data_IF_219793814763
#
_entry.id   IF_219793814763
#
_cell.length_a   1.000
_cell.length_b   1.000
_cell.length_c   1.000
_cell.angle_alpha   90.00
_cell.angle_beta   90.00
_cell.angle_gamma   90.00
#
_symmetry.space_group_name_H-M   'P 1'
#
loop_
_entity.id
_entity.type
_entity.pdbx_description
1 polymer ?
2 non-polymer ?
3 non-polymer ?
4 water ?
#
# COMPACT_ATOMS: atom_id res chain seq x y z
N UNK A 9 13.04 9.21 -10.26
CA UNK A 9 13.29 8.51 -11.55
C UNK A 9 11.98 8.43 -12.30
N UNK A 10 12.07 7.94 -13.52
CA UNK A 10 10.91 7.79 -14.38
C UNK A 10 10.48 6.32 -14.44
N UNK A 11 11.09 5.48 -13.61
CA UNK A 11 10.75 4.05 -13.59
C UNK A 11 10.22 3.51 -12.27
N UNK A 12 9.75 2.25 -12.29
CA UNK A 12 9.16 1.62 -11.11
C UNK A 12 9.71 0.24 -10.75
N UNK A 13 9.56 -0.12 -9.48
CA UNK A 13 9.97 -1.43 -8.98
C UNK A 13 8.69 -2.18 -8.62
N UNK A 14 8.38 -3.25 -9.34
CA UNK A 14 7.18 -4.00 -9.02
C UNK A 14 7.57 -5.30 -8.34
N UNK A 15 6.73 -5.77 -7.43
CA UNK A 15 7.01 -7.02 -6.73
C UNK A 15 5.78 -7.91 -6.87
N UNK A 16 6.01 -9.18 -7.16
CA UNK A 16 4.92 -10.14 -7.32
C UNK A 16 5.14 -11.34 -6.41
N UNK A 17 4.18 -11.61 -5.52
CA UNK A 17 4.29 -12.78 -4.65
C UNK A 17 3.79 -13.99 -5.44
N UNK A 18 4.40 -15.15 -5.23
CA UNK A 18 3.97 -16.35 -5.93
C UNK A 18 2.55 -16.75 -5.50
N UNK A 19 1.94 -17.65 -6.28
CA UNK A 19 0.60 -18.10 -5.98
C UNK A 19 0.53 -18.98 -4.75
N UNK A 20 -0.71 -19.38 -4.45
CA UNK A 20 -1.04 -20.23 -3.31
C UNK A 20 -0.46 -21.65 -3.36
N UNK A 21 -0.14 -22.18 -2.18
CA UNK A 21 0.38 -23.54 -2.05
C UNK A 21 -0.39 -24.19 -0.89
N UNK A 22 -0.21 -25.49 -0.70
CA UNK A 22 -0.89 -26.21 0.39
C UNK A 22 -0.47 -25.67 1.76
N UNK A 23 0.75 -25.12 1.84
CA UNK A 23 1.25 -24.57 3.10
C UNK A 23 0.78 -23.14 3.38
N UNK A 24 0.74 -22.29 2.35
CA UNK A 24 0.30 -20.92 2.55
C UNK A 24 -1.14 -20.82 3.03
N UNK A 25 -1.99 -21.69 2.49
CA UNK A 25 -3.40 -21.70 2.86
C UNK A 25 -3.59 -22.03 4.34
N UNK A 26 -2.63 -22.75 4.89
CA UNK A 26 -2.67 -23.16 6.30
C UNK A 26 -1.94 -22.16 7.20
N UNK A 27 -1.34 -21.15 6.59
CA UNK A 27 -0.63 -20.14 7.35
C UNK A 27 0.72 -20.63 7.84
N UNK A 28 1.24 -21.68 7.19
CA UNK A 28 2.53 -22.27 7.54
C UNK A 28 3.66 -21.45 6.91
N UNK A 29 4.74 -21.27 7.65
CA UNK A 29 5.89 -20.52 7.14
C UNK A 29 6.75 -21.42 6.27
N UNK A 30 6.90 -21.03 5.00
CA UNK A 30 7.69 -21.80 4.03
C UNK A 30 8.91 -21.01 3.56
N UNK A 31 10.09 -21.55 3.84
CA UNK A 31 11.33 -20.89 3.45
C UNK A 31 12.00 -21.69 2.35
N UNK A 32 13.00 -22.50 2.71
CA UNK A 32 13.67 -23.29 1.71
C UNK A 32 12.87 -24.49 1.21
N UNK A 33 11.86 -24.91 1.96
CA UNK A 33 11.05 -26.06 1.55
C UNK A 33 10.42 -25.85 0.17
N UNK A 34 10.55 -26.84 -0.70
CA UNK A 34 10.01 -26.78 -2.05
C UNK A 34 8.58 -27.28 -2.15
N UNK A 35 7.64 -26.38 -1.89
CA UNK A 35 6.22 -26.71 -1.96
C UNK A 35 5.71 -26.30 -3.34
N UNK A 36 4.76 -27.06 -3.87
CA UNK A 36 4.22 -26.76 -5.19
C UNK A 36 3.01 -25.82 -5.12
N UNK A 37 2.72 -25.17 -6.23
CA UNK A 37 1.58 -24.28 -6.33
C UNK A 37 0.36 -25.20 -6.42
N UNK A 38 -0.77 -24.77 -5.86
CA UNK A 38 -1.98 -25.60 -5.97
C UNK A 38 -2.57 -25.22 -7.32
N UNK A 39 -3.63 -25.91 -7.74
CA UNK A 39 -4.24 -25.57 -9.02
C UNK A 39 -4.76 -24.14 -8.92
N UNK A 40 -5.15 -23.74 -7.71
CA UNK A 40 -5.65 -22.40 -7.49
C UNK A 40 -4.45 -21.48 -7.62
N UNK A 41 -3.28 -21.98 -7.21
CA UNK A 41 -2.07 -21.19 -7.31
C UNK A 41 -1.67 -20.91 -8.75
N UNK A 42 -1.85 -21.91 -9.61
CA UNK A 42 -1.51 -21.76 -11.02
C UNK A 42 -2.40 -20.73 -11.66
N UNK A 43 -3.69 -20.76 -11.30
CA UNK A 43 -4.66 -19.82 -11.86
C UNK A 43 -4.33 -18.39 -11.41
N UNK A 44 -3.98 -18.24 -10.13
CA UNK A 44 -3.62 -16.94 -9.57
C UNK A 44 -2.47 -16.35 -10.38
N UNK A 45 -1.44 -17.15 -10.57
CA UNK A 45 -0.27 -16.74 -11.33
C UNK A 45 -0.67 -16.30 -12.74
N UNK A 46 -1.53 -17.10 -13.37
CA UNK A 46 -2.00 -16.81 -14.71
C UNK A 46 -2.71 -15.44 -14.77
N UNK A 47 -3.56 -15.17 -13.78
CA UNK A 47 -4.29 -13.91 -13.72
C UNK A 47 -3.36 -12.72 -13.44
N UNK A 48 -2.34 -12.93 -12.62
CA UNK A 48 -1.40 -11.86 -12.32
C UNK A 48 -0.67 -11.38 -13.59
N UNK A 49 -0.20 -12.32 -14.41
CA UNK A 49 0.49 -11.95 -15.64
C UNK A 49 -0.44 -11.19 -16.56
N UNK A 50 -1.72 -11.51 -16.44
CA UNK A 50 -2.77 -10.86 -17.22
C UNK A 50 -2.80 -9.41 -16.76
N UNK A 51 -2.75 -9.24 -15.45
CA UNK A 51 -2.76 -7.94 -14.82
C UNK A 51 -1.49 -7.13 -15.10
N UNK A 52 -0.34 -7.81 -15.13
CA UNK A 52 0.93 -7.15 -15.41
C UNK A 52 0.90 -6.61 -16.82
N UNK A 53 0.12 -7.29 -17.68
CA UNK A 53 0.00 -6.90 -19.06
C UNK A 53 -0.54 -5.51 -19.27
N UNK A 54 -1.47 -5.07 -18.43
CA UNK A 54 -2.02 -3.74 -18.61
C UNK A 54 -1.36 -2.69 -17.71
N UNK A 55 -0.17 -3.01 -17.20
CA UNK A 55 0.56 -2.05 -16.37
C UNK A 55 1.55 -1.26 -17.21
N UNK A 56 1.59 -1.57 -18.52
CA UNK A 56 2.47 -0.89 -19.45
C UNK A 56 3.87 -0.72 -18.90
N UNK A 57 4.57 -1.83 -18.72
CA UNK A 57 5.93 -1.82 -18.19
C UNK A 57 6.97 -1.55 -19.28
N UNK A 58 7.98 -0.78 -18.93
CA UNK A 58 9.04 -0.41 -19.86
C UNK A 58 10.20 -1.42 -19.90
N UNK A 59 10.22 -2.22 -20.96
CA UNK A 59 11.28 -3.21 -21.16
C UNK A 59 11.80 -3.73 -19.82
N UNK A 60 10.92 -4.33 -19.01
CA UNK A 60 11.16 -4.90 -17.68
C UNK A 60 12.24 -5.97 -17.53
N UNK A 61 13.08 -5.83 -16.51
CA UNK A 61 14.09 -6.85 -16.24
C UNK A 61 13.46 -7.63 -15.08
N UNK A 62 13.26 -8.93 -15.29
CA UNK A 62 12.64 -9.79 -14.28
C UNK A 62 13.62 -10.65 -13.49
N UNK A 63 13.64 -10.45 -12.18
CA UNK A 63 14.50 -11.17 -11.26
C UNK A 63 13.57 -12.09 -10.47
N UNK A 64 13.94 -13.36 -10.35
CA UNK A 64 13.08 -14.33 -9.67
C UNK A 64 13.75 -15.16 -8.57
N UNK A 65 12.98 -15.53 -7.55
CA UNK A 65 13.50 -16.37 -6.46
C UNK A 65 13.70 -17.79 -7.02
N UNK A 66 14.71 -18.51 -6.51
CA UNK A 66 15.03 -19.87 -6.96
C UNK A 66 13.99 -20.96 -6.69
N UNK A 67 13.09 -20.73 -5.73
CA UNK A 67 12.08 -21.73 -5.39
C UNK A 67 11.26 -22.07 -6.62
N UNK A 68 10.78 -23.31 -6.69
CA UNK A 68 9.98 -23.73 -7.82
C UNK A 68 8.63 -23.01 -7.87
N UNK A 69 8.03 -22.75 -6.72
CA UNK A 69 6.74 -22.07 -6.72
C UNK A 69 6.82 -20.65 -7.32
N UNK A 70 7.98 -20.01 -7.21
CA UNK A 70 8.15 -18.68 -7.79
C UNK A 70 8.54 -18.78 -9.26
N UNK A 71 9.37 -19.76 -9.61
CA UNK A 71 9.75 -19.94 -11.01
C UNK A 71 8.49 -20.29 -11.78
N UNK A 72 7.69 -21.18 -11.20
CA UNK A 72 6.44 -21.62 -11.81
C UNK A 72 5.52 -20.44 -12.05
N UNK A 73 5.38 -19.59 -11.03
CA UNK A 73 4.53 -18.41 -11.14
C UNK A 73 4.95 -17.53 -12.32
N UNK A 74 6.25 -17.25 -12.42
CA UNK A 74 6.77 -16.41 -13.51
C UNK A 74 6.39 -16.98 -14.87
N UNK A 75 6.60 -18.27 -15.05
CA UNK A 75 6.28 -18.95 -16.31
C UNK A 75 4.77 -18.85 -16.60
N UNK A 76 3.95 -19.17 -15.61
CA UNK A 76 2.51 -19.12 -15.74
C UNK A 76 2.03 -17.69 -15.98
N UNK A 77 2.74 -16.72 -15.44
CA UNK A 77 2.38 -15.32 -15.61
C UNK A 77 2.78 -14.86 -17.00
N UNK A 78 3.44 -15.74 -17.74
CA UNK A 78 3.88 -15.41 -19.09
C UNK A 78 5.09 -14.49 -19.13
N UNK A 79 5.92 -14.57 -18.09
CA UNK A 79 7.10 -13.73 -18.03
C UNK A 79 8.35 -14.50 -18.44
N UNK A 80 9.36 -13.78 -18.91
CA UNK A 80 10.61 -14.41 -19.27
C UNK A 80 11.56 -13.86 -18.21
N UNK A 81 12.14 -14.76 -17.43
CA UNK A 81 13.05 -14.41 -16.34
C UNK A 81 14.47 -14.08 -16.84
N UNK A 82 15.00 -12.96 -16.38
CA UNK A 82 16.33 -12.51 -16.75
C UNK A 82 17.40 -12.95 -15.77
N UNK A 83 17.05 -13.00 -14.48
CA UNK A 83 17.99 -13.41 -13.44
C UNK A 83 17.29 -14.23 -12.35
N UNK A 84 17.89 -15.36 -11.98
CA UNK A 84 17.36 -16.20 -10.92
C UNK A 84 18.40 -16.09 -9.82
N UNK A 85 17.99 -15.66 -8.63
CA UNK A 85 18.93 -15.49 -7.53
C UNK A 85 18.31 -15.67 -6.15
N UNK A 86 19.07 -16.30 -5.26
CA UNK A 86 18.61 -16.53 -3.91
C UNK A 86 18.45 -15.20 -3.18
N UNK A 87 18.89 -14.13 -3.81
CA UNK A 87 18.75 -12.81 -3.20
C UNK A 87 17.27 -12.52 -2.88
N UNK A 88 16.38 -13.08 -3.70
CA UNK A 88 14.95 -12.86 -3.52
C UNK A 88 14.27 -14.00 -2.76
N UNK A 89 15.07 -14.92 -2.19
CA UNK A 89 14.52 -16.05 -1.46
C UNK A 89 13.73 -15.61 -0.24
N UNK A 90 12.78 -16.43 0.21
CA UNK A 90 12.01 -16.06 1.38
C UNK A 90 12.90 -16.04 2.61
N UNK A 91 12.38 -15.45 3.68
CA UNK A 91 13.09 -15.38 4.95
C UNK A 91 13.41 -16.82 5.35
N UNK A 92 14.66 -17.10 5.71
CA UNK A 92 15.05 -18.45 6.15
C UNK A 92 14.45 -18.65 7.54
N UNK A 93 13.45 -19.52 7.65
CA UNK A 93 12.78 -19.74 8.93
C UNK A 93 13.45 -20.68 9.91
N UNK A 94 14.57 -21.27 9.52
CA UNK A 94 15.26 -22.19 10.41
C UNK A 94 14.36 -23.15 11.17
N UNK A 95 14.43 -23.10 12.50
CA UNK A 95 13.65 -24.00 13.36
C UNK A 95 12.14 -23.88 13.18
N UNK A 96 11.68 -22.70 12.78
CA UNK A 96 10.24 -22.45 12.62
C UNK A 96 9.64 -22.91 11.29
N UNK A 97 10.49 -23.37 10.38
CA UNK A 97 10.01 -23.85 9.09
C UNK A 97 8.80 -24.78 9.31
N UNK A 98 7.70 -24.51 8.61
CA UNK A 98 6.54 -25.36 8.74
C UNK A 98 5.55 -24.96 9.81
N UNK A 99 5.97 -24.13 10.77
CA UNK A 99 5.07 -23.71 11.86
C UNK A 99 4.21 -22.51 11.51
N UNK A 100 3.02 -22.46 12.11
CA UNK A 100 2.12 -21.33 11.90
C UNK A 100 2.46 -20.34 13.00
N UNK A 101 1.94 -19.12 12.88
CA UNK A 101 2.20 -18.08 13.87
C UNK A 101 1.68 -18.46 15.26
N UNK A 102 0.47 -19.05 15.34
CA UNK A 102 -0.07 -19.44 16.65
C UNK A 102 0.84 -20.50 17.28
N UNK A 103 1.20 -21.51 16.48
CA UNK A 103 2.09 -22.56 16.97
C UNK A 103 3.37 -21.95 17.53
N UNK A 104 3.90 -20.96 16.79
CA UNK A 104 5.12 -20.30 17.23
C UNK A 104 4.81 -19.53 18.51
N UNK A 105 3.58 -19.04 18.59
CA UNK A 105 3.11 -18.28 19.74
C UNK A 105 3.05 -19.08 21.02
N UNK A 106 2.90 -20.40 20.90
CA UNK A 106 2.84 -21.25 22.07
C UNK A 106 4.16 -21.23 22.83
N UNK A 107 5.23 -20.84 22.15
CA UNK A 107 6.54 -20.77 22.77
C UNK A 107 7.02 -19.33 22.92
N UNK A 108 6.73 -18.50 21.92
CA UNK A 108 7.13 -17.09 21.92
C UNK A 108 5.88 -16.24 21.66
N UNK A 109 5.02 -16.08 22.69
CA UNK A 109 3.76 -15.33 22.69
C UNK A 109 3.71 -13.98 21.99
N UNK A 110 4.83 -13.27 21.94
CA UNK A 110 4.87 -11.96 21.30
C UNK A 110 5.62 -11.96 19.96
N UNK A 111 5.91 -13.16 19.44
CA UNK A 111 6.66 -13.29 18.19
C UNK A 111 6.07 -12.66 16.92
N UNK A 112 6.97 -12.01 16.17
CA UNK A 112 6.68 -11.42 14.87
C UNK A 112 8.03 -11.63 14.20
N UNK A 113 8.02 -12.13 12.97
CA UNK A 113 9.29 -12.36 12.30
C UNK A 113 10.07 -11.06 12.22
N UNK A 114 9.33 -9.96 12.08
CA UNK A 114 9.90 -8.62 11.93
C UNK A 114 10.74 -8.08 13.08
N UNK A 115 10.44 -8.54 14.29
CA UNK A 115 11.17 -8.10 15.47
C UNK A 115 12.04 -9.20 16.09
N UNK A 116 11.62 -10.46 15.95
CA UNK A 116 12.38 -11.57 16.54
C UNK A 116 13.33 -12.33 15.61
N UNK A 117 12.87 -12.60 14.39
CA UNK A 117 13.70 -13.37 13.49
C UNK A 117 13.41 -14.84 13.75
N UNK A 118 14.23 -15.73 13.20
CA UNK A 118 14.01 -17.16 13.37
C UNK A 118 15.22 -17.90 13.90
N UNK A 119 15.02 -18.76 14.92
CA UNK A 119 16.13 -19.52 15.50
C UNK A 119 16.68 -20.56 14.50
N UNK A 120 17.99 -20.49 14.25
CA UNK A 120 18.68 -21.38 13.32
C UNK A 120 18.42 -20.97 11.87
N UNK A 121 17.92 -19.75 11.69
CA UNK A 121 17.63 -19.22 10.37
C UNK A 121 18.16 -17.79 10.24
N UNK A 122 17.48 -16.96 9.47
CA UNK A 122 17.91 -15.57 9.29
C UNK A 122 17.44 -14.64 10.39
N UNK A 123 18.33 -13.74 10.80
CA UNK A 123 18.00 -12.76 11.81
C UNK A 123 17.49 -11.52 11.07
N UNK A 124 16.88 -10.60 11.81
CA UNK A 124 16.36 -9.37 11.20
C UNK A 124 17.49 -8.65 10.46
N UNK A 125 18.64 -8.53 11.13
CA UNK A 125 19.80 -7.85 10.57
C UNK A 125 20.16 -8.43 9.19
N UNK A 126 20.18 -9.75 9.10
CA UNK A 126 20.52 -10.40 7.84
C UNK A 126 19.51 -10.11 6.73
N UNK A 127 18.24 -10.10 7.05
CA UNK A 127 17.24 -9.83 6.02
C UNK A 127 17.24 -8.36 5.69
N UNK A 128 17.54 -7.52 6.68
CA UNK A 128 17.61 -6.07 6.47
C UNK A 128 18.66 -5.78 5.39
N UNK A 129 19.81 -6.43 5.50
CA UNK A 129 20.90 -6.27 4.55
C UNK A 129 20.57 -6.88 3.19
N UNK A 130 19.92 -8.04 3.21
CA UNK A 130 19.56 -8.68 1.94
C UNK A 130 18.55 -7.79 1.21
N UNK A 131 17.62 -7.22 1.98
CA UNK A 131 16.60 -6.35 1.44
C UNK A 131 17.23 -5.11 0.82
N UNK A 132 18.19 -4.50 1.51
CA UNK A 132 18.86 -3.31 0.99
C UNK A 132 19.63 -3.63 -0.30
N UNK A 133 20.29 -4.77 -0.34
CA UNK A 133 21.03 -5.14 -1.55
C UNK A 133 20.06 -5.24 -2.72
N UNK A 134 18.87 -5.81 -2.44
CA UNK A 134 17.83 -5.96 -3.46
C UNK A 134 17.38 -4.59 -3.98
N UNK A 135 17.20 -3.64 -3.07
CA UNK A 135 16.79 -2.30 -3.47
C UNK A 135 17.90 -1.67 -4.32
N UNK A 136 19.16 -1.91 -3.92
CA UNK A 136 20.32 -1.37 -4.63
C UNK A 136 20.34 -1.94 -6.05
N UNK A 137 20.03 -3.22 -6.17
CA UNK A 137 20.00 -3.88 -7.46
C UNK A 137 18.98 -3.18 -8.38
N UNK A 138 17.78 -3.00 -7.85
CA UNK A 138 16.69 -2.37 -8.59
C UNK A 138 17.03 -0.99 -9.12
N UNK A 139 17.53 -0.12 -8.24
CA UNK A 139 17.90 1.25 -8.60
C UNK A 139 18.89 1.34 -9.75
N UNK A 140 19.74 0.31 -9.90
CA UNK A 140 20.72 0.31 -10.98
C UNK A 140 20.10 0.08 -12.34
N UNK A 141 19.05 -0.75 -12.39
CA UNK A 141 18.41 -1.00 -13.67
C UNK A 141 17.31 0.01 -13.97
N UNK A 142 16.72 0.57 -12.92
CA UNK A 142 15.65 1.55 -13.06
C UNK A 142 16.16 2.82 -13.73
N UNK A 143 17.47 2.88 -13.94
CA UNK A 143 18.07 4.03 -14.58
C UNK A 143 17.65 4.07 -16.05
N UNK A 144 17.23 2.92 -16.56
CA UNK A 144 16.83 2.82 -17.96
C UNK A 144 15.59 1.97 -18.22
N UNK A 145 15.16 1.20 -17.23
CA UNK A 145 13.98 0.34 -17.39
C UNK A 145 13.26 0.03 -16.07
N UNK A 146 12.09 -0.58 -16.18
CA UNK A 146 11.31 -0.97 -15.00
C UNK A 146 11.86 -2.30 -14.48
N UNK A 147 11.70 -2.53 -13.17
CA UNK A 147 12.18 -3.77 -12.53
C UNK A 147 11.05 -4.59 -11.89
N UNK A 148 11.08 -5.91 -12.08
CA UNK A 148 10.06 -6.79 -11.50
C UNK A 148 10.67 -7.94 -10.69
N UNK A 149 10.34 -7.99 -9.39
CA UNK A 149 10.82 -9.05 -8.53
C UNK A 149 9.71 -10.05 -8.34
N UNK A 150 9.98 -11.33 -8.60
CA UNK A 150 8.98 -12.37 -8.36
C UNK A 150 9.58 -13.04 -7.12
N UNK A 151 8.94 -12.83 -5.97
CA UNK A 151 9.48 -13.31 -4.71
C UNK A 151 8.45 -13.85 -3.71
N UNK A 152 8.70 -13.67 -2.41
CA UNK A 152 7.81 -14.16 -1.35
C UNK A 152 7.18 -13.08 -0.46
N UNK A 153 6.23 -13.51 0.38
CA UNK A 153 5.51 -12.61 1.26
C UNK A 153 6.34 -11.71 2.14
N UNK A 154 7.08 -12.31 3.06
CA UNK A 154 7.90 -11.53 3.97
C UNK A 154 9.04 -10.79 3.29
N UNK A 155 9.78 -11.45 2.40
CA UNK A 155 10.87 -10.75 1.74
C UNK A 155 10.38 -9.57 0.88
N UNK A 156 9.30 -9.77 0.14
CA UNK A 156 8.76 -8.67 -0.68
C UNK A 156 8.44 -7.48 0.23
N UNK A 157 7.84 -7.76 1.39
CA UNK A 157 7.50 -6.72 2.34
C UNK A 157 8.78 -6.07 2.85
N UNK A 158 9.83 -6.87 2.99
CA UNK A 158 11.11 -6.39 3.46
C UNK A 158 11.63 -5.39 2.44
N UNK A 159 11.58 -5.77 1.17
CA UNK A 159 12.04 -4.87 0.12
C UNK A 159 11.24 -3.57 0.14
N UNK A 160 9.93 -3.68 0.23
CA UNK A 160 9.05 -2.50 0.26
C UNK A 160 9.37 -1.61 1.46
N UNK A 161 9.48 -2.22 2.65
CA UNK A 161 9.78 -1.47 3.86
C UNK A 161 11.09 -0.70 3.71
N UNK A 162 12.07 -1.31 3.05
CA UNK A 162 13.37 -0.67 2.85
C UNK A 162 13.31 0.36 1.74
N UNK A 163 12.49 0.10 0.73
CA UNK A 163 12.34 1.05 -0.37
C UNK A 163 11.91 2.40 0.22
N UNK A 164 10.98 2.33 1.17
CA UNK A 164 10.46 3.52 1.82
C UNK A 164 11.29 3.97 3.02
N UNK A 165 12.49 3.40 3.14
CA UNK A 165 13.46 3.75 4.18
C UNK A 165 13.00 3.70 5.62
N UNK A 166 12.31 2.62 5.98
CA UNK A 166 11.83 2.43 7.34
C UNK A 166 12.59 1.25 7.95
N UNK A 167 12.60 1.13 9.30
CA UNK A 167 13.30 0.01 9.94
C UNK A 167 12.54 -1.24 9.51
N UNK A 168 13.25 -2.35 9.36
CA UNK A 168 12.62 -3.59 8.90
C UNK A 168 11.48 -4.01 9.80
N UNK A 169 11.52 -3.56 11.05
CA UNK A 169 10.47 -3.90 12.00
C UNK A 169 9.09 -3.54 11.47
N UNK A 170 9.04 -2.56 10.58
CA UNK A 170 7.78 -2.07 10.01
C UNK A 170 7.19 -2.98 8.93
N UNK A 171 7.87 -4.07 8.58
CA UNK A 171 7.35 -4.98 7.57
C UNK A 171 6.00 -5.56 7.97
N UNK A 172 5.70 -5.48 9.26
CA UNK A 172 4.45 -6.00 9.82
C UNK A 172 3.26 -5.14 9.42
N UNK A 173 3.53 -3.90 9.00
CA UNK A 173 2.50 -2.94 8.61
C UNK A 173 2.02 -3.02 7.16
N UNK A 174 2.56 -3.96 6.39
CA UNK A 174 2.17 -4.09 4.99
C UNK A 174 1.79 -5.51 4.61
N UNK A 175 0.59 -5.68 4.04
CA UNK A 175 0.14 -7.00 3.62
C UNK A 175 0.77 -7.33 2.27
N UNK A 176 0.74 -8.62 1.92
CA UNK A 176 1.30 -9.11 0.67
C UNK A 176 0.72 -10.50 0.47
N UNK A 177 -0.55 -10.58 0.02
CA UNK A 177 -1.17 -11.90 -0.19
C UNK A 177 -0.62 -12.63 -1.42
N UNK A 178 -0.95 -13.91 -1.54
CA UNK A 178 -0.47 -14.73 -2.65
C UNK A 178 -0.93 -14.18 -3.99
N UNK A 179 0.01 -14.12 -4.93
CA UNK A 179 -0.27 -13.62 -6.27
C UNK A 179 -0.65 -12.14 -6.28
N UNK A 180 -0.19 -11.40 -5.28
CA UNK A 180 -0.48 -9.97 -5.22
C UNK A 180 0.72 -9.14 -5.70
N UNK A 181 0.45 -7.92 -6.15
CA UNK A 181 1.46 -7.02 -6.67
C UNK A 181 1.57 -5.73 -5.84
N UNK A 182 2.82 -5.32 -5.58
CA UNK A 182 3.09 -4.08 -4.87
C UNK A 182 3.94 -3.28 -5.84
N UNK A 183 3.80 -1.95 -5.87
CA UNK A 183 4.57 -1.11 -6.79
C UNK A 183 5.25 0.07 -6.09
N UNK A 184 6.56 0.17 -6.27
CA UNK A 184 7.35 1.24 -5.64
C UNK A 184 7.82 2.26 -6.67
N UNK A 185 7.74 3.54 -6.32
CA UNK A 185 8.16 4.60 -7.21
C UNK A 185 8.65 5.81 -6.43
N UNK A 186 8.38 7.02 -6.94
CA UNK A 186 8.80 8.26 -6.29
C UNK A 186 7.71 9.33 -6.42
N UNK A 187 7.73 10.30 -5.52
CA UNK A 187 6.82 11.44 -5.54
C UNK A 187 7.65 12.62 -5.05
N UNK A 188 7.82 13.63 -5.91
CA UNK A 188 8.61 14.82 -5.59
C UNK A 188 9.92 14.52 -4.90
N UNK A 189 10.72 13.64 -5.52
CA UNK A 189 12.02 13.25 -4.99
C UNK A 189 12.07 12.20 -3.89
N UNK A 190 10.92 11.73 -3.42
CA UNK A 190 10.88 10.74 -2.34
C UNK A 190 10.49 9.33 -2.78
N UNK A 191 11.26 8.34 -2.32
CA UNK A 191 10.96 6.94 -2.63
C UNK A 191 9.63 6.66 -1.93
N UNK A 192 8.68 6.12 -2.69
CA UNK A 192 7.35 5.90 -2.14
C UNK A 192 6.68 4.61 -2.58
N UNK A 193 5.75 4.12 -1.77
CA UNK A 193 4.96 2.91 -2.07
C UNK A 193 3.75 3.44 -2.84
N UNK A 194 3.60 3.02 -4.10
CA UNK A 194 2.48 3.48 -4.92
C UNK A 194 1.25 2.56 -4.91
N UNK A 195 1.49 1.26 -5.04
CA UNK A 195 0.40 0.28 -5.04
C UNK A 195 0.72 -0.91 -4.12
N UNK A 196 -0.30 -1.44 -3.47
CA UNK A 196 -0.15 -2.59 -2.57
C UNK A 196 -1.40 -3.45 -2.60
N UNK A 197 -1.21 -4.75 -2.46
CA UNK A 197 -2.34 -5.65 -2.45
C UNK A 197 -3.13 -5.72 -3.74
N UNK A 198 -2.48 -5.40 -4.86
CA UNK A 198 -3.15 -5.45 -6.15
C UNK A 198 -3.34 -6.93 -6.48
N UNK A 199 -4.57 -7.30 -6.83
CA UNK A 199 -4.91 -8.68 -7.14
C UNK A 199 -5.72 -8.79 -8.43
N UNK A 200 -5.35 -9.76 -9.26
CA UNK A 200 -6.05 -9.97 -10.51
C UNK A 200 -7.01 -11.15 -10.45
N UNK A 201 -7.14 -11.75 -9.25
CA UNK A 201 -8.01 -12.92 -9.06
C UNK A 201 -9.11 -12.72 -8.03
N UNK B 9 -9.31 -7.51 14.61
CA UNK B 9 -10.79 -7.35 14.48
C UNK B 9 -11.09 -8.08 13.21
N UNK B 10 -12.38 -8.26 12.95
CA UNK B 10 -12.82 -8.95 11.73
C UNK B 10 -13.31 -7.94 10.69
N UNK B 11 -13.07 -6.65 10.92
CA UNK B 11 -13.51 -5.61 9.98
C UNK B 11 -12.39 -4.75 9.38
N UNK B 12 -12.74 -3.90 8.41
CA UNK B 12 -11.76 -3.04 7.73
C UNK B 12 -12.09 -1.57 7.65
N UNK B 13 -11.05 -0.75 7.46
CA UNK B 13 -11.20 0.69 7.29
C UNK B 13 -10.80 1.01 5.85
N UNK B 14 -11.76 1.43 5.02
CA UNK B 14 -11.44 1.75 3.65
C UNK B 14 -11.41 3.28 3.51
N UNK B 15 -10.57 3.78 2.61
CA UNK B 15 -10.49 5.22 2.38
C UNK B 15 -10.60 5.44 0.89
N UNK B 16 -11.40 6.43 0.51
CA UNK B 16 -11.60 6.77 -0.89
C UNK B 16 -11.28 8.24 -1.15
N UNK B 17 -10.34 8.50 -2.07
CA UNK B 17 -10.02 9.88 -2.42
C UNK B 17 -11.04 10.31 -3.48
N UNK B 18 -11.43 11.58 -3.46
CA UNK B 18 -12.39 12.09 -4.43
C UNK B 18 -11.76 12.13 -5.83
N UNK B 19 -12.62 12.23 -6.84
CA UNK B 19 -12.16 12.26 -8.21
C UNK B 19 -11.38 13.51 -8.56
N UNK B 20 -10.93 13.54 -9.81
CA UNK B 20 -10.13 14.62 -10.37
C UNK B 20 -10.86 15.97 -10.50
N UNK B 21 -10.12 17.06 -10.32
CA UNK B 21 -10.64 18.42 -10.45
C UNK B 21 -9.63 19.20 -11.32
N UNK B 22 -10.00 20.41 -11.73
CA UNK B 22 -9.12 21.24 -12.55
C UNK B 22 -7.81 21.55 -11.82
N UNK B 23 -7.88 21.59 -10.49
CA UNK B 23 -6.72 21.89 -9.67
C UNK B 23 -5.79 20.70 -9.43
N UNK B 24 -6.37 19.53 -9.18
CA UNK B 24 -5.56 18.34 -8.93
C UNK B 24 -4.69 17.98 -10.13
N UNK B 25 -5.26 18.08 -11.33
CA UNK B 25 -4.54 17.76 -12.56
C UNK B 25 -3.30 18.65 -12.73
N UNK B 26 -3.35 19.84 -12.14
CA UNK B 26 -2.25 20.78 -12.23
C UNK B 26 -1.30 20.65 -11.04
N UNK B 27 -1.62 19.76 -10.12
CA UNK B 27 -0.78 19.57 -8.96
C UNK B 27 -0.92 20.68 -7.93
N UNK B 28 -2.02 21.43 -8.01
CA UNK B 28 -2.30 22.53 -7.09
C UNK B 28 -2.88 22.00 -5.78
N UNK B 29 -2.43 22.55 -4.66
CA UNK B 29 -2.92 22.13 -3.35
C UNK B 29 -4.27 22.77 -3.07
N UNK B 30 -5.30 21.94 -2.89
CA UNK B 30 -6.66 22.40 -2.62
C UNK B 30 -7.13 21.98 -1.23
N UNK B 31 -7.39 22.98 -0.38
CA UNK B 31 -7.85 22.72 0.96
C UNK B 31 -9.32 23.09 1.07
N UNK B 32 -9.58 24.26 1.63
CA UNK B 32 -10.95 24.70 1.80
C UNK B 32 -11.60 25.18 0.51
N UNK B 33 -10.80 25.45 -0.51
CA UNK B 33 -11.36 25.93 -1.77
C UNK B 33 -12.34 24.93 -2.37
N UNK B 34 -13.51 25.41 -2.76
CA UNK B 34 -14.53 24.54 -3.33
C UNK B 34 -14.39 24.38 -4.85
N UNK B 35 -13.58 23.41 -5.27
CA UNK B 35 -13.36 23.14 -6.69
C UNK B 35 -14.28 21.98 -7.09
N UNK B 36 -14.78 22.01 -8.32
CA UNK B 36 -15.68 20.98 -8.80
C UNK B 36 -14.94 19.82 -9.44
N UNK B 37 -15.61 18.67 -9.50
CA UNK B 37 -15.04 17.48 -10.12
C UNK B 37 -15.14 17.74 -11.62
N UNK B 38 -14.17 17.25 -12.39
CA UNK B 38 -14.23 17.41 -13.84
C UNK B 38 -15.11 16.27 -14.32
N UNK B 39 -15.44 16.25 -15.61
CA UNK B 39 -16.27 15.17 -16.15
C UNK B 39 -15.50 13.87 -15.97
N UNK B 40 -14.18 13.96 -16.05
CA UNK B 40 -13.34 12.80 -15.85
C UNK B 40 -13.44 12.43 -14.37
N UNK B 41 -13.59 13.44 -13.51
CA UNK B 41 -13.71 13.18 -12.08
C UNK B 41 -15.00 12.45 -11.76
N UNK B 42 -16.10 12.83 -12.41
CA UNK B 42 -17.37 12.17 -12.17
C UNK B 42 -17.32 10.69 -12.58
N UNK B 43 -16.67 10.43 -13.70
CA UNK B 43 -16.53 9.06 -14.19
C UNK B 43 -15.68 8.23 -13.23
N UNK B 44 -14.60 8.84 -12.72
CA UNK B 44 -13.72 8.16 -11.77
C UNK B 44 -14.54 7.73 -10.56
N UNK B 45 -15.32 8.66 -10.02
CA UNK B 45 -16.16 8.39 -8.86
C UNK B 45 -17.13 7.24 -9.16
N UNK B 46 -17.74 7.30 -10.33
CA UNK B 46 -18.69 6.27 -10.75
C UNK B 46 -18.02 4.90 -10.78
N UNK B 47 -16.81 4.82 -11.32
CA UNK B 47 -16.09 3.56 -11.40
C UNK B 47 -15.64 3.05 -10.01
N UNK B 48 -15.32 3.97 -9.11
CA UNK B 48 -14.90 3.58 -7.77
C UNK B 48 -16.02 2.87 -7.01
N UNK B 49 -17.23 3.41 -7.11
CA UNK B 49 -18.37 2.80 -6.42
C UNK B 49 -18.62 1.42 -6.99
N UNK B 50 -18.30 1.28 -8.28
CA UNK B 50 -18.46 0.02 -9.00
C UNK B 50 -17.51 -0.96 -8.33
N UNK B 51 -16.29 -0.48 -8.07
CA UNK B 51 -15.24 -1.26 -7.44
C UNK B 51 -15.55 -1.57 -5.98
N UNK B 52 -16.13 -0.60 -5.27
CA UNK B 52 -16.50 -0.83 -3.86
C UNK B 52 -17.54 -1.94 -3.81
N UNK B 53 -18.35 -2.03 -4.87
CA UNK B 53 -19.39 -3.03 -4.94
C UNK B 53 -18.91 -4.46 -4.81
N UNK B 54 -17.74 -4.76 -5.37
CA UNK B 54 -17.23 -6.12 -5.28
C UNK B 54 -16.26 -6.32 -4.14
N UNK B 55 -16.25 -5.40 -3.19
CA UNK B 55 -15.38 -5.54 -2.03
C UNK B 55 -16.12 -6.21 -0.88
N UNK B 56 -17.38 -6.54 -1.11
CA UNK B 56 -18.21 -7.20 -0.10
C UNK B 56 -18.03 -6.58 1.27
N UNK B 57 -18.50 -5.35 1.42
CA UNK B 57 -18.39 -4.61 2.68
C UNK B 57 -19.54 -4.95 3.62
N UNK B 58 -19.23 -5.05 4.91
CA UNK B 58 -20.21 -5.40 5.92
C UNK B 58 -20.95 -4.19 6.50
N UNK B 59 -22.20 -4.01 6.06
CA UNK B 59 -23.05 -2.90 6.54
C UNK B 59 -22.21 -1.68 6.90
N UNK B 60 -21.47 -1.14 5.90
CA UNK B 60 -20.57 0.02 5.99
C UNK B 60 -21.16 1.31 6.51
N UNK B 61 -20.43 1.98 7.39
CA UNK B 61 -20.85 3.30 7.87
C UNK B 61 -19.94 4.25 7.08
N UNK B 62 -20.56 5.13 6.28
CA UNK B 62 -19.80 6.06 5.44
C UNK B 62 -19.69 7.46 6.03
N UNK B 63 -18.45 7.90 6.23
CA UNK B 63 -18.16 9.23 6.76
C UNK B 63 -17.53 10.01 5.59
N UNK B 64 -18.01 11.23 5.37
CA UNK B 64 -17.54 12.05 4.24
C UNK B 64 -17.06 13.46 4.56
N UNK B 65 -16.09 13.95 3.79
CA UNK B 65 -15.55 15.29 3.96
C UNK B 65 -16.62 16.27 3.45
N UNK B 66 -16.75 17.44 4.10
CA UNK B 66 -17.73 18.46 3.73
C UNK B 66 -17.61 19.11 2.35
N UNK B 67 -16.42 19.03 1.75
CA UNK B 67 -16.21 19.62 0.42
C UNK B 67 -17.19 19.03 -0.59
N UNK B 68 -17.57 19.84 -1.56
CA UNK B 68 -18.51 19.38 -2.57
C UNK B 68 -17.91 18.29 -3.46
N UNK B 69 -16.61 18.38 -3.73
CA UNK B 69 -15.98 17.37 -4.57
C UNK B 69 -16.03 15.98 -3.93
N UNK B 70 -16.01 15.91 -2.60
CA UNK B 70 -16.09 14.63 -1.91
C UNK B 70 -17.55 14.16 -1.75
N UNK B 71 -18.45 15.11 -1.47
CA UNK B 71 -19.86 14.77 -1.36
C UNK B 71 -20.31 14.25 -2.72
N UNK B 72 -19.92 14.95 -3.77
CA UNK B 72 -20.26 14.57 -5.14
C UNK B 72 -19.78 13.15 -5.46
N UNK B 73 -18.53 12.87 -5.10
CA UNK B 73 -17.94 11.55 -5.33
C UNK B 73 -18.76 10.45 -4.66
N UNK B 74 -19.12 10.67 -3.41
CA UNK B 74 -19.90 9.69 -2.67
C UNK B 74 -21.24 9.40 -3.37
N UNK B 75 -21.92 10.45 -3.81
CA UNK B 75 -23.19 10.30 -4.50
C UNK B 75 -22.98 9.53 -5.80
N UNK B 76 -22.02 9.97 -6.59
CA UNK B 76 -21.72 9.33 -7.86
C UNK B 76 -21.26 7.89 -7.69
N UNK B 77 -20.62 7.60 -6.55
CA UNK B 77 -20.15 6.25 -6.27
C UNK B 77 -21.33 5.38 -5.84
N UNK B 78 -22.51 6.01 -5.72
CA UNK B 78 -23.70 5.29 -5.32
C UNK B 78 -23.75 4.98 -3.82
N UNK B 79 -23.05 5.78 -3.03
CA UNK B 79 -23.02 5.56 -1.59
C UNK B 79 -24.04 6.44 -0.88
N UNK B 80 -24.45 6.01 0.30
CA UNK B 80 -25.34 6.79 1.11
C UNK B 80 -24.48 7.19 2.30
N UNK B 81 -24.27 8.48 2.48
CA UNK B 81 -23.44 9.01 3.55
C UNK B 81 -24.15 9.04 4.91
N UNK B 82 -23.47 8.53 5.93
CA UNK B 82 -24.01 8.47 7.27
C UNK B 82 -23.61 9.69 8.10
N UNK B 83 -22.37 10.15 7.92
CA UNK B 83 -21.88 11.31 8.65
C UNK B 83 -21.04 12.22 7.78
N UNK B 84 -21.30 13.52 7.83
CA UNK B 84 -20.51 14.49 7.07
C UNK B 84 -19.80 15.29 8.16
N UNK B 85 -18.48 15.33 8.11
CA UNK B 85 -17.71 16.04 9.13
C UNK B 85 -16.37 16.59 8.63
N UNK B 86 -16.05 17.80 9.10
CA UNK B 86 -14.80 18.42 8.72
C UNK B 86 -13.62 17.62 9.23
N UNK B 87 -13.89 16.58 10.01
CA UNK B 87 -12.83 15.74 10.54
C UNK B 87 -12.01 15.10 9.42
N UNK B 88 -12.67 14.87 8.28
CA UNK B 88 -12.02 14.28 7.12
C UNK B 88 -11.61 15.32 6.06
N UNK B 89 -11.68 16.60 6.41
CA UNK B 89 -11.33 17.67 5.48
C UNK B 89 -9.84 17.60 5.11
N UNK B 90 -9.48 18.12 3.95
CA UNK B 90 -8.08 18.07 3.54
C UNK B 90 -7.22 18.92 4.47
N UNK B 91 -5.91 18.73 4.38
CA UNK B 91 -4.96 19.52 5.17
C UNK B 91 -5.22 21.00 4.85
N UNK B 92 -5.38 21.84 5.87
CA UNK B 92 -5.58 23.27 5.63
C UNK B 92 -4.27 23.87 5.14
N UNK B 93 -4.19 24.26 3.87
CA UNK B 93 -2.96 24.80 3.29
C UNK B 93 -2.65 26.26 3.55
N UNK B 94 -3.53 26.96 4.24
CA UNK B 94 -3.27 28.36 4.54
C UNK B 94 -2.70 29.16 3.38
N UNK B 95 -1.55 29.76 3.60
CA UNK B 95 -0.89 30.59 2.58
C UNK B 95 -0.58 29.87 1.26
N UNK B 96 -0.35 28.56 1.34
CA UNK B 96 -0.01 27.78 0.16
C UNK B 96 -1.18 27.32 -0.71
N UNK B 97 -2.41 27.59 -0.26
CA UNK B 97 -3.60 27.21 -1.01
C UNK B 97 -3.44 27.61 -2.47
N UNK B 98 -3.63 26.67 -3.38
CA UNK B 98 -3.50 27.00 -4.78
C UNK B 98 -2.12 26.85 -5.39
N UNK B 99 -1.09 26.75 -4.55
CA UNK B 99 0.29 26.59 -5.05
C UNK B 99 0.68 25.14 -5.32
N UNK B 100 1.58 24.93 -6.28
CA UNK B 100 2.05 23.60 -6.60
C UNK B 100 3.28 23.41 -5.75
N UNK B 101 3.78 22.18 -5.70
CA UNK B 101 4.96 21.87 -4.91
C UNK B 101 6.20 22.63 -5.42
N UNK B 102 6.39 22.70 -6.75
CA UNK B 102 7.56 23.43 -7.28
C UNK B 102 7.49 24.89 -6.88
N UNK B 103 6.32 25.50 -7.09
CA UNK B 103 6.10 26.89 -6.74
C UNK B 103 6.45 27.11 -5.27
N UNK B 104 6.01 26.19 -4.41
CA UNK B 104 6.30 26.27 -2.98
C UNK B 104 7.80 26.10 -2.79
N UNK B 105 8.40 25.32 -3.69
CA UNK B 105 9.83 25.03 -3.65
C UNK B 105 10.70 26.26 -3.93
N UNK B 106 10.15 27.21 -4.68
CA UNK B 106 10.90 28.42 -5.01
C UNK B 106 11.21 29.22 -3.75
N UNK B 107 10.45 28.97 -2.69
CA UNK B 107 10.65 29.68 -1.43
C UNK B 107 11.19 28.74 -0.36
N UNK B 108 10.66 27.52 -0.32
CA UNK B 108 11.08 26.52 0.65
C UNK B 108 11.51 25.25 -0.10
N UNK B 109 12.72 25.29 -0.70
CA UNK B 109 13.36 24.22 -1.48
C UNK B 109 13.26 22.78 -0.98
N UNK B 110 13.16 22.58 0.33
CA UNK B 110 13.07 21.24 0.87
C UNK B 110 11.68 20.91 1.41
N UNK B 111 10.69 21.73 1.08
CA UNK B 111 9.33 21.54 1.58
C UNK B 111 8.59 20.25 1.22
N UNK B 112 7.91 19.72 2.23
CA UNK B 112 7.06 18.53 2.14
C UNK B 112 6.02 18.88 3.17
N UNK B 113 4.75 18.73 2.83
CA UNK B 113 3.71 19.07 3.80
C UNK B 113 3.89 18.25 5.07
N UNK B 114 4.40 17.03 4.90
CA UNK B 114 4.61 16.06 5.98
C UNK B 114 5.60 16.47 7.08
N UNK B 115 6.59 17.27 6.71
CA UNK B 115 7.59 17.71 7.68
C UNK B 115 7.48 19.20 8.01
N UNK B 116 7.02 20.02 7.07
CA UNK B 116 6.91 21.46 7.30
C UNK B 116 5.55 21.97 7.74
N UNK B 117 4.49 21.51 7.08
CA UNK B 117 3.17 22.01 7.41
C UNK B 117 2.93 23.22 6.51
N UNK B 118 1.88 23.99 6.80
CA UNK B 118 1.57 25.14 5.96
C UNK B 118 1.42 26.43 6.76
N UNK B 119 2.07 27.51 6.30
CA UNK B 119 1.96 28.80 7.00
C UNK B 119 0.55 29.38 6.91
N UNK B 120 -0.02 29.70 8.07
CA UNK B 120 -1.37 30.25 8.17
C UNK B 120 -2.43 29.16 7.99
N UNK B 121 -1.99 27.91 8.08
CA UNK B 121 -2.86 26.77 7.95
C UNK B 121 -2.58 25.75 9.05
N UNK B 122 -2.78 24.47 8.74
CA UNK B 122 -2.54 23.42 9.74
C UNK B 122 -1.09 23.00 9.83
N UNK B 123 -0.66 22.73 11.07
CA UNK B 123 0.70 22.30 11.32
C UNK B 123 0.65 20.77 11.35
N UNK B 124 1.82 20.13 11.29
CA UNK B 124 1.89 18.67 11.33
C UNK B 124 1.20 18.17 12.60
N UNK B 125 1.52 18.78 13.73
CA UNK B 125 0.92 18.40 14.99
C UNK B 125 -0.61 18.36 14.91
N UNK B 126 -1.20 19.41 14.37
CA UNK B 126 -2.65 19.48 14.26
C UNK B 126 -3.25 18.39 13.39
N UNK B 127 -2.59 18.06 12.29
CA UNK B 127 -3.12 17.02 11.42
C UNK B 127 -2.87 15.65 12.06
N UNK B 128 -1.77 15.54 12.80
CA UNK B 128 -1.44 14.29 13.48
C UNK B 128 -2.56 13.92 14.42
N UNK B 129 -3.05 14.93 15.16
CA UNK B 129 -4.14 14.75 16.12
C UNK B 129 -5.46 14.51 15.43
N UNK B 130 -5.71 15.24 14.35
CA UNK B 130 -6.95 15.06 13.63
C UNK B 130 -6.99 13.64 13.04
N UNK B 131 -5.83 13.18 12.55
CA UNK B 131 -5.70 11.84 11.97
C UNK B 131 -5.97 10.78 13.05
N UNK B 132 -5.39 10.97 14.24
CA UNK B 132 -5.61 10.00 15.31
C UNK B 132 -7.08 9.95 15.72
N UNK B 133 -7.73 11.10 15.80
CA UNK B 133 -9.16 11.13 16.17
C UNK B 133 -9.95 10.32 15.14
N UNK B 134 -9.58 10.47 13.87
CA UNK B 134 -10.25 9.76 12.77
C UNK B 134 -10.07 8.24 12.94
N UNK B 135 -8.85 7.80 13.26
CA UNK B 135 -8.60 6.38 13.47
C UNK B 135 -9.43 5.89 14.68
N UNK B 136 -9.50 6.71 15.72
CA UNK B 136 -10.26 6.38 16.93
C UNK B 136 -11.72 6.19 16.58
N UNK B 137 -12.24 7.07 15.74
CA UNK B 137 -13.63 7.00 15.30
C UNK B 137 -13.87 5.65 14.60
N UNK B 138 -13.00 5.33 13.65
CA UNK B 138 -13.11 4.10 12.89
C UNK B 138 -13.16 2.85 13.77
N UNK B 139 -12.21 2.73 14.69
CA UNK B 139 -12.12 1.58 15.59
C UNK B 139 -13.39 1.34 16.39
N UNK B 140 -14.13 2.40 16.69
CA UNK B 140 -15.36 2.27 17.45
C UNK B 140 -16.48 1.60 16.67
N UNK B 141 -16.55 1.86 15.37
CA UNK B 141 -17.60 1.25 14.56
C UNK B 141 -17.19 -0.11 14.00
N UNK B 142 -15.88 -0.29 13.83
CA UNK B 142 -15.33 -1.54 13.30
C UNK B 142 -15.59 -2.70 14.25
N UNK B 143 -16.11 -2.37 15.42
CA UNK B 143 -16.41 -3.39 16.41
C UNK B 143 -17.59 -4.22 15.92
N UNK B 144 -18.34 -3.68 14.98
CA UNK B 144 -19.51 -4.38 14.45
C UNK B 144 -19.70 -4.25 12.95
N UNK B 145 -19.00 -3.31 12.32
CA UNK B 145 -19.15 -3.10 10.87
C UNK B 145 -17.89 -2.54 10.21
N UNK B 146 -17.91 -2.47 8.88
CA UNK B 146 -16.79 -1.92 8.12
C UNK B 146 -16.98 -0.40 8.05
N UNK B 147 -15.88 0.33 7.94
CA UNK B 147 -15.89 1.79 7.88
C UNK B 147 -15.30 2.34 6.56
N UNK B 148 -15.95 3.35 6.00
CA UNK B 148 -15.47 3.97 4.76
C UNK B 148 -15.35 5.49 4.86
N UNK B 149 -14.14 6.01 4.64
CA UNK B 149 -13.89 7.44 4.69
C UNK B 149 -13.78 7.93 3.25
N UNK B 150 -14.57 8.94 2.89
CA UNK B 150 -14.48 9.55 1.58
C UNK B 150 -13.79 10.87 1.92
N UNK B 151 -12.51 10.98 1.57
CA UNK B 151 -11.74 12.16 1.95
C UNK B 151 -10.74 12.67 0.88
N UNK B 152 -9.61 13.21 1.31
CA UNK B 152 -8.61 13.76 0.40
C UNK B 152 -7.27 13.06 0.40
N UNK B 153 -6.41 13.46 -0.54
CA UNK B 153 -5.10 12.84 -0.70
C UNK B 153 -4.20 12.81 0.53
N UNK B 154 -3.82 13.99 1.01
CA UNK B 154 -2.94 14.08 2.16
C UNK B 154 -3.59 13.58 3.44
N UNK B 155 -4.83 13.99 3.73
CA UNK B 155 -5.46 13.51 4.95
C UNK B 155 -5.65 11.99 4.95
N UNK B 156 -6.07 11.42 3.81
CA UNK B 156 -6.25 9.97 3.75
C UNK B 156 -4.90 9.31 4.11
N UNK B 157 -3.82 9.83 3.55
CA UNK B 157 -2.48 9.30 3.82
C UNK B 157 -2.15 9.48 5.29
N UNK B 158 -2.65 10.56 5.86
CA UNK B 158 -2.39 10.84 7.27
C UNK B 158 -3.06 9.75 8.09
N UNK B 159 -4.30 9.44 7.74
CA UNK B 159 -5.03 8.41 8.46
C UNK B 159 -4.30 7.06 8.35
N UNK B 160 -3.88 6.72 7.14
CA UNK B 160 -3.19 5.47 6.89
C UNK B 160 -1.88 5.40 7.68
N UNK B 161 -1.11 6.47 7.64
CA UNK B 161 0.17 6.54 8.34
C UNK B 161 -0.04 6.33 9.84
N UNK B 162 -1.15 6.87 10.36
CA UNK B 162 -1.42 6.72 11.78
C UNK B 162 -2.03 5.35 12.08
N UNK B 163 -2.78 4.80 11.13
CA UNK B 163 -3.35 3.47 11.34
C UNK B 163 -2.20 2.52 11.62
N UNK B 164 -1.13 2.66 10.83
CA UNK B 164 0.05 1.81 10.96
C UNK B 164 1.05 2.29 12.03
N UNK B 165 0.60 3.23 12.84
CA UNK B 165 1.36 3.79 13.96
C UNK B 165 2.76 4.31 13.67
N UNK B 166 2.88 5.09 12.61
CA UNK B 166 4.16 5.69 12.23
C UNK B 166 4.03 7.20 12.44
N UNK B 167 5.17 7.93 12.48
CA UNK B 167 5.15 9.38 12.67
C UNK B 167 4.50 9.94 11.41
N UNK B 168 3.72 11.00 11.54
CA UNK B 168 3.05 11.57 10.38
C UNK B 168 4.02 11.91 9.26
N UNK B 169 5.27 12.12 9.60
CA UNK B 169 6.27 12.47 8.60
C UNK B 169 6.32 11.43 7.48
N UNK B 170 5.93 10.20 7.80
CA UNK B 170 5.96 9.09 6.85
C UNK B 170 4.82 9.12 5.81
N UNK B 171 3.92 10.11 5.92
CA UNK B 171 2.84 10.21 4.96
C UNK B 171 3.38 10.37 3.54
N UNK B 172 4.62 10.83 3.44
CA UNK B 172 5.27 11.02 2.14
C UNK B 172 5.56 9.70 1.40
N UNK B 173 5.55 8.60 2.16
CA UNK B 173 5.87 7.28 1.62
C UNK B 173 4.70 6.51 1.01
N UNK B 174 3.51 7.11 1.03
CA UNK B 174 2.33 6.45 0.50
C UNK B 174 1.58 7.30 -0.54
N UNK B 175 1.37 6.73 -1.73
CA UNK B 175 0.63 7.46 -2.76
C UNK B 175 -0.87 7.35 -2.46
N UNK B 176 -1.66 8.20 -3.11
CA UNK B 176 -3.10 8.23 -2.96
C UNK B 176 -3.65 9.07 -4.11
N UNK B 177 -3.73 8.48 -5.32
CA UNK B 177 -4.24 9.22 -6.49
C UNK B 177 -5.74 9.44 -6.42
N UNK B 178 -6.24 10.30 -7.32
CA UNK B 178 -7.65 10.63 -7.35
C UNK B 178 -8.51 9.41 -7.62
N UNK B 179 -9.60 9.29 -6.85
CA UNK B 179 -10.53 8.18 -7.00
C UNK B 179 -9.88 6.84 -6.66
N UNK B 180 -8.84 6.85 -5.84
CA UNK B 180 -8.17 5.60 -5.45
C UNK B 180 -8.62 5.15 -4.07
N UNK B 181 -8.47 3.85 -3.80
CA UNK B 181 -8.87 3.26 -2.54
C UNK B 181 -7.70 2.61 -1.79
N UNK B 182 -7.66 2.84 -0.48
CA UNK B 182 -6.65 2.25 0.37
C UNK B 182 -7.45 1.48 1.40
N UNK B 183 -6.95 0.33 1.85
CA UNK B 183 -7.67 -0.50 2.84
C UNK B 183 -6.77 -0.87 4.03
N UNK B 184 -7.25 -0.58 5.23
CA UNK B 184 -6.53 -0.87 6.47
C UNK B 184 -7.21 -2.01 7.25
N UNK B 185 -6.40 -2.93 7.77
CA UNK B 185 -6.92 -4.05 8.54
C UNK B 185 -5.91 -4.50 9.59
N UNK B 186 -5.84 -5.81 9.85
CA UNK B 186 -4.92 -6.37 10.83
C UNK B 186 -4.32 -7.68 10.34
N UNK B 187 -3.16 -8.04 10.89
CA UNK B 187 -2.51 -9.32 10.57
C UNK B 187 -1.88 -9.74 11.89
N UNK B 188 -2.30 -10.91 12.39
CA UNK B 188 -1.79 -11.43 13.65
C UNK B 188 -1.67 -10.38 14.76
N UNK B 189 -2.77 -9.67 15.01
CA UNK B 189 -2.80 -8.67 16.06
C UNK B 189 -2.22 -7.29 15.74
N UNK B 190 -1.67 -7.11 14.55
CA UNK B 190 -1.07 -5.83 14.18
C UNK B 190 -1.89 -5.02 13.15
N UNK B 191 -2.07 -3.73 13.43
CA UNK B 191 -2.79 -2.85 12.52
C UNK B 191 -1.91 -2.77 11.29
N UNK B 192 -2.50 -3.05 10.13
CA UNK B 192 -1.74 -3.09 8.89
C UNK B 192 -2.41 -2.46 7.67
N UNK B 193 -1.60 -2.05 6.70
CA UNK B 193 -2.09 -1.47 5.44
C UNK B 193 -2.25 -2.68 4.51
N UNK B 194 -3.48 -2.97 4.09
CA UNK B 194 -3.73 -4.13 3.22
C UNK B 194 -3.75 -3.81 1.72
N UNK B 195 -4.36 -2.68 1.35
CA UNK B 195 -4.44 -2.31 -0.05
C UNK B 195 -4.14 -0.83 -0.19
N UNK B 196 -3.49 -0.48 -1.31
CA UNK B 196 -3.14 0.92 -1.59
C UNK B 196 -3.15 1.14 -3.10
N UNK B 197 -3.55 2.34 -3.50
CA UNK B 197 -3.56 2.68 -4.91
C UNK B 197 -4.50 1.86 -5.76
N UNK B 198 -5.56 1.33 -5.15
CA UNK B 198 -6.54 0.54 -5.90
C UNK B 198 -7.32 1.52 -6.77
N UNK B 199 -7.41 1.22 -8.06
CA UNK B 199 -8.11 2.07 -9.01
C UNK B 199 -9.08 1.28 -9.90
N UNK B 200 -10.27 1.83 -10.09
CA UNK B 200 -11.26 1.16 -10.93
C UNK B 200 -11.38 1.82 -12.29
N UNK B 201 -10.52 2.80 -12.55
CA UNK B 201 -10.53 3.53 -13.83
C UNK B 201 -9.23 3.43 -14.64
#
# INVERSE_FOLDING_TARGET
QGAMAMGVRNHRLLLLRHGETAWSTLGRHTGGTEVELTDTGRTQAELAGQLLGELELDDPIVICSPRRRTLDTAKLAGLTVNEVTGLLAEWDYGSYEGLTTPQIRESEPDWLVWTHGCPAGESVAQVNDRADSAVALALEHMSSRDVLFVSHGHFSRAVITRWVQLPLAEGSRFAMPTASIGICGFEHGVRQLAVLGLTGHPQPIAAG
QGAMAMGVRNHRLLLLRHGETAWSTLGRHTGGTEVELTDTGRTQAELAGQLLGELELDDPIVICSPRRRTLDTAKLAGLTVNEVTGLLAEWDYGSYEGLTTPQIRESEPDWLVWTHGCPAGESVAQVNDRADSAVALALEHMSSRDVLFVSHGHFSRAVITRWVQLPLAEGSRFAMPTASIGICGFEHGVRQLAVLGLTGHPQPIAAG
#
